data_IF_189518236403
#
_entry.id   IF_189518236403
#
_cell.length_a   1.000
_cell.length_b   1.000
_cell.length_c   1.000
_cell.angle_alpha   90.00
_cell.angle_beta   90.00
_cell.angle_gamma   90.00
#
_symmetry.space_group_name_H-M   'P 1'
#
loop_
_entity.id
_entity.type
_entity.pdbx_description
1 polymer ?
#
# COMPACT_ATOMS: atom_id res chain seq x y z
N UNK A 1 26.30 -19.33 12.08
CA UNK A 1 25.69 -20.93 12.62
C UNK A 1 24.44 -20.81 12.68
N UNK A 2 23.53 -21.97 12.21
CA UNK A 2 22.34 -21.25 12.19
C UNK A 2 21.98 -22.51 14.01
N UNK A 3 21.12 -21.61 14.81
CA UNK A 3 20.88 -22.78 16.11
C UNK A 3 19.45 -23.45 14.92
N UNK A 4 19.66 -25.12 15.29
CA UNK A 4 18.64 -25.52 14.51
C UNK A 4 17.28 -25.78 15.57
N UNK A 5 17.93 -25.68 17.04
CA UNK A 5 16.61 -26.01 17.78
C UNK A 5 15.91 -25.06 18.17
N UNK A 6 16.04 -23.74 17.59
CA UNK A 6 15.08 -22.88 17.09
C UNK A 6 14.05 -22.87 16.01
N UNK A 7 13.89 -23.70 15.06
CA UNK A 7 13.65 -24.61 14.12
C UNK A 7 12.21 -25.35 14.85
N UNK A 8 12.29 -25.71 15.83
CA UNK A 8 11.29 -26.87 16.74
C UNK A 8 10.01 -26.36 16.62
N UNK A 9 10.12 -24.88 16.69
CA UNK A 9 8.46 -24.11 17.00
C UNK A 9 8.03 -23.78 15.85
N UNK A 10 9.12 -23.75 14.49
CA UNK A 10 8.68 -23.72 13.04
C UNK A 10 8.27 -24.49 12.48
N UNK A 11 8.64 -26.05 12.77
CA UNK A 11 7.98 -27.59 12.49
C UNK A 11 7.17 -27.82 13.48
N UNK A 12 6.52 -26.70 14.66
CA UNK A 12 5.22 -27.35 15.56
C UNK A 12 4.18 -26.21 14.38
N UNK A 13 4.21 -25.28 13.89
CA UNK A 13 3.93 -24.02 13.41
C UNK A 13 2.97 -25.25 12.01
N UNK A 14 4.34 -25.44 11.05
CA UNK A 14 3.99 -26.31 10.17
C UNK A 14 3.19 -27.29 10.51
N UNK A 15 3.21 -28.38 11.56
CA UNK A 15 2.62 -29.31 11.80
C UNK A 15 1.15 -28.85 11.81
N UNK A 16 0.97 -27.81 12.80
CA UNK A 16 -0.75 -27.56 12.66
C UNK A 16 -0.82 -26.88 11.49
N UNK A 17 -0.41 -26.34 10.37
CA UNK A 17 -0.63 -26.03 9.15
C UNK A 17 -0.71 -26.96 8.25
N UNK A 18 -0.96 -28.07 8.22
CA UNK A 18 -1.25 -29.82 7.82
C UNK A 18 -1.88 -30.30 8.69
N UNK A 19 -1.93 -30.27 10.14
CA UNK A 19 -3.33 -30.67 10.70
C UNK A 19 -4.45 -30.03 10.79
N UNK A 20 -4.64 -29.18 10.59
CA UNK A 20 -5.95 -27.79 9.91
C UNK A 20 -5.83 -27.69 9.01
N UNK A 21 -5.40 -28.15 7.75
CA UNK A 21 -5.37 -27.87 6.25
C UNK A 21 -5.31 -26.05 6.13
N UNK A 22 -4.47 -25.67 6.91
CA UNK A 22 -3.47 -24.34 6.43
C UNK A 22 -3.02 -24.23 5.64
N UNK A 23 -2.59 -23.66 4.68
CA UNK A 23 -1.39 -23.15 3.96
C UNK A 23 -0.48 -22.28 4.82
N UNK A 24 0.90 -22.50 4.90
CA UNK A 24 2.27 -21.29 5.60
C UNK A 24 2.64 -21.33 4.88
N UNK A 25 2.64 -19.47 4.77
CA UNK A 25 3.86 -19.16 4.20
C UNK A 25 5.04 -18.69 5.16
N UNK A 26 6.07 -19.16 5.08
CA UNK A 26 7.55 -18.46 5.64
C UNK A 26 8.07 -17.43 4.83
N UNK A 27 7.89 -16.32 6.15
CA UNK A 27 8.64 -15.15 5.14
C UNK A 27 9.69 -14.48 5.98
N UNK A 28 11.05 -14.20 5.31
CA UNK A 28 11.75 -13.21 6.19
C UNK A 28 11.97 -11.85 6.22
N UNK A 29 11.25 -11.00 7.21
CA UNK A 29 11.63 -9.62 7.52
C UNK A 29 12.75 -9.09 8.29
N UNK A 30 13.25 -10.09 8.88
CA UNK A 30 14.97 -9.52 9.66
C UNK A 30 16.18 -9.85 9.17
N UNK A 31 17.02 -9.14 9.23
CA UNK A 31 18.31 -9.92 8.72
C UNK A 31 19.12 -11.05 9.37
N UNK A 32 19.60 -12.03 9.16
CA UNK A 32 20.65 -12.72 9.46
C UNK A 32 21.69 -11.45 10.16
N UNK A 33 22.25 -12.21 11.49
CA UNK A 33 23.00 -11.71 12.43
C UNK A 33 22.74 -10.12 13.01
N UNK A 34 21.57 -9.92 12.79
CA UNK A 34 20.59 -8.35 13.58
C UNK A 34 20.20 -9.01 15.19
N UNK A 35 19.56 -10.09 15.32
CA UNK A 35 18.39 -10.21 16.26
C UNK A 35 19.37 -10.00 17.80
N UNK A 36 18.68 -8.95 18.84
CA UNK A 36 18.99 -8.65 19.52
C UNK A 36 19.21 -7.19 19.87
N UNK A 37 18.94 -6.10 18.56
CA UNK A 37 19.42 -5.42 18.32
C UNK A 37 17.76 -4.12 19.20
N UNK A 38 17.75 -3.04 18.84
CA UNK A 38 16.64 -2.45 18.93
C UNK A 38 15.45 -2.68 17.49
N UNK A 39 14.58 -2.31 17.36
CA UNK A 39 13.57 -2.30 16.12
C UNK A 39 14.15 -1.45 14.91
N UNK A 40 14.92 -0.12 15.45
CA UNK A 40 15.89 0.62 14.75
C UNK A 40 16.97 -0.05 14.43
N UNK A 41 18.04 -1.02 15.31
CA UNK A 41 19.19 -1.43 15.29
C UNK A 41 18.92 -2.92 14.19
N UNK A 42 17.77 -3.92 14.27
CA UNK A 42 17.40 -5.04 13.93
C UNK A 42 16.99 -4.48 12.53
N UNK A 43 16.80 -3.22 12.13
CA UNK A 43 16.67 -2.98 10.39
C UNK A 43 15.38 -3.59 9.51
N UNK A 44 14.59 -4.01 10.52
CA UNK A 44 13.21 -4.72 9.76
C UNK A 44 13.11 -4.10 8.54
N UNK A 45 12.84 -2.44 8.88
CA UNK A 45 12.36 -1.83 7.50
C UNK A 45 13.66 -1.08 6.73
N UNK A 46 14.69 -1.97 7.19
CA UNK A 46 15.88 -1.42 5.58
C UNK A 46 17.05 -2.75 5.47
N UNK A 47 16.53 -3.42 4.69
CA UNK A 47 17.09 -4.76 4.67
C UNK A 47 17.81 -4.54 3.26
N UNK A 48 18.57 -3.34 2.99
CA UNK A 48 19.20 -2.99 2.20
C UNK A 48 20.46 -3.81 1.89
N UNK A 49 21.09 -4.13 2.76
CA UNK A 49 22.63 -4.90 3.36
C UNK A 49 22.21 -5.97 2.34
N UNK A 50 20.96 -6.62 2.15
CA UNK A 50 21.23 -7.64 1.01
C UNK A 50 21.36 -7.73 -0.06
N UNK A 51 21.42 -6.46 -0.72
CA UNK A 51 21.93 -6.09 -1.55
C UNK A 51 23.67 -5.40 -2.22
N UNK A 52 24.41 -4.72 -0.54
CA UNK A 52 25.36 -4.36 -0.49
C UNK A 52 25.68 -5.24 -0.48
N UNK A 53 25.99 -6.10 0.89
CA UNK A 53 27.00 -7.12 1.53
C UNK A 53 26.80 -8.42 0.91
N UNK A 54 27.80 -9.35 0.22
CA UNK A 54 28.10 -10.14 -0.25
C UNK A 54 28.03 -11.41 0.79
N UNK A 55 28.67 -11.29 2.03
CA UNK A 55 29.00 -11.90 3.31
C UNK A 55 27.40 -12.13 3.69
N UNK A 56 26.14 -11.02 3.93
CA UNK A 56 24.79 -11.29 4.33
C UNK A 56 24.20 -12.12 3.38
N UNK A 57 24.16 -11.34 2.27
CA UNK A 57 23.82 -12.52 1.26
C UNK A 57 24.10 -13.50 0.94
N UNK A 58 25.60 -14.32 1.65
CA UNK A 58 25.59 -15.35 1.30
C UNK A 58 24.59 -16.49 2.21
N UNK A 59 24.94 -15.05 3.49
CA UNK A 59 24.30 -16.37 4.98
C UNK A 59 22.52 -16.36 4.57
N UNK A 60 21.81 -14.90 4.15
CA UNK A 60 20.50 -15.53 3.58
C UNK A 60 20.25 -16.44 2.48
N UNK A 61 21.58 -16.54 1.61
CA UNK A 61 21.10 -17.63 0.49
C UNK A 61 21.17 -19.18 1.44
N UNK A 62 22.20 -19.23 2.51
CA UNK A 62 22.41 -20.42 3.13
C UNK A 62 21.10 -20.49 3.79
N UNK A 63 20.37 -19.83 4.59
CA UNK A 63 19.19 -19.93 5.19
C UNK A 63 18.30 -20.36 4.45
N UNK A 64 17.79 -20.33 3.10
CA UNK A 64 17.02 -20.48 2.43
C UNK A 64 17.47 -22.26 2.68
N UNK A 65 18.63 -22.40 1.76
CA UNK A 65 18.58 -23.68 1.44
C UNK A 65 18.65 -24.63 2.44
N UNK A 66 18.87 -24.62 3.94
CA UNK A 66 18.92 -24.93 4.80
C UNK A 66 17.04 -25.07 4.75
N UNK A 67 16.56 -24.16 5.36
CA UNK A 67 14.80 -24.51 5.42
C UNK A 67 14.13 -25.29 4.26
N UNK A 68 14.64 -25.25 2.65
CA UNK A 68 14.47 -26.06 1.63
C UNK A 68 15.04 -27.39 1.89
N UNK A 69 15.78 -27.76 2.32
CA UNK A 69 15.89 -28.85 2.80
C UNK A 69 15.66 -29.82 3.71
N UNK A 70 15.45 -29.04 5.07
CA UNK A 70 14.31 -29.30 6.24
C UNK A 70 13.12 -29.64 5.91
N UNK A 71 12.54 -28.89 5.08
CA UNK A 71 11.08 -29.08 4.55
C UNK A 71 11.07 -29.79 3.25
N UNK A 72 11.86 -30.31 2.44
CA UNK A 72 11.76 -31.45 1.28
C UNK A 72 10.73 -31.78 1.26
N UNK A 73 9.94 -32.74 2.03
CA UNK A 73 8.87 -33.48 1.88
C UNK A 73 7.83 -32.84 2.56
N UNK A 74 7.74 -31.63 2.53
CA UNK A 74 6.37 -31.01 2.78
C UNK A 74 5.50 -30.57 1.46
N UNK A 75 4.61 -31.08 1.03
CA UNK A 75 4.12 -31.07 -0.18
C UNK A 75 3.79 -29.54 -0.24
N UNK A 76 3.81 -28.41 -1.32
CA UNK A 76 4.04 -27.44 -1.65
C UNK A 76 2.29 -26.33 -1.83
N UNK A 77 1.10 -27.56 -1.35
CA UNK A 77 0.20 -27.10 -0.64
C UNK A 77 -0.10 -26.47 0.50
N UNK A 78 0.41 -27.04 1.74
CA UNK A 78 1.10 -26.35 3.12
C UNK A 78 2.25 -25.51 3.04
N UNK A 79 2.74 -25.27 2.09
CA UNK A 79 4.22 -24.61 2.67
C UNK A 79 4.55 -23.47 1.32
N UNK A 80 5.43 -22.56 1.55
CA UNK A 80 6.05 -21.76 0.59
C UNK A 80 7.14 -20.67 1.27
N UNK A 81 7.33 -20.12 0.15
CA UNK A 81 8.44 -19.15 0.76
C UNK A 81 8.21 -17.58 0.44
N UNK A 82 8.47 -16.97 1.12
CA UNK A 82 8.21 -15.46 0.29
C UNK A 82 9.91 -15.28 0.73
N UNK A 83 10.66 -14.61 0.16
CA UNK A 83 12.14 -14.39 -0.15
C UNK A 83 12.78 -13.65 0.75
N UNK A 84 11.67 -12.48 0.62
CA UNK A 84 12.09 -11.23 1.69
C UNK A 84 10.93 -10.31 1.14
N UNK A 85 10.17 -9.85 2.57
CA UNK A 85 9.59 -9.00 2.60
C UNK A 85 9.75 -7.70 2.33
N UNK A 86 9.16 -6.98 1.76
CA UNK A 86 9.32 -4.90 1.43
C UNK A 86 10.81 -5.16 1.52
N UNK A 87 11.09 -5.66 0.07
CA UNK A 87 12.58 -5.14 -0.11
C UNK A 87 13.22 -3.79 -0.12
N UNK A 88 13.89 -3.44 1.02
CA UNK A 88 15.05 -2.22 0.84
C UNK A 88 15.90 -1.76 -0.68
N UNK A 89 15.16 -2.22 -1.34
CA UNK A 89 16.18 -2.04 -2.95
C UNK A 89 16.87 -0.89 -2.98
N UNK A 90 18.65 -0.85 -2.91
CA UNK A 90 18.63 0.38 -3.59
C UNK A 90 17.87 1.25 -4.77
N UNK A 91 17.60 2.38 -4.66
CA UNK A 91 17.06 3.24 -5.46
C UNK A 91 15.67 2.39 -6.92
N UNK A 92 15.60 1.75 -5.57
CA UNK A 92 14.21 0.64 -6.25
C UNK A 92 14.35 0.04 -7.33
N UNK A 93 15.79 -0.17 -7.14
CA UNK A 93 16.11 -0.81 -9.00
C UNK A 93 15.55 -2.66 -9.32
N UNK A 94 14.28 -2.33 -9.50
CA UNK A 94 14.11 -4.43 -9.78
C UNK A 94 15.40 -5.25 -10.71
N UNK A 95 15.62 -4.65 -11.29
CA UNK A 95 17.03 -5.08 -12.15
C UNK A 95 17.89 -5.61 -10.74
N UNK A 96 18.24 -5.23 -10.33
CA UNK A 96 19.53 -5.39 -9.03
C UNK A 96 18.53 -6.51 -7.88
N UNK A 97 17.09 -6.45 -7.83
CA UNK A 97 16.41 -7.19 -6.99
C UNK A 97 16.52 -8.46 -8.21
N UNK A 98 16.09 -9.02 -9.25
CA UNK A 98 16.12 -10.16 -10.02
C UNK A 98 17.26 -10.65 -10.16
N UNK A 99 18.58 -9.97 -10.20
CA UNK A 99 19.78 -10.49 -10.27
C UNK A 99 20.60 -10.90 -9.04
N UNK A 100 19.92 -10.33 -7.56
CA UNK A 100 20.05 -10.80 -6.51
C UNK A 100 19.57 -12.08 -6.17
N UNK A 101 18.42 -12.23 -6.22
CA UNK A 101 17.66 -12.98 -5.74
C UNK A 101 17.23 -14.19 -6.84
N UNK A 102 17.88 -14.37 -7.95
CA UNK A 102 17.88 -15.00 -9.09
C UNK A 102 19.08 -16.50 -8.83
N UNK A 103 19.91 -16.22 -7.94
CA UNK A 103 20.92 -17.78 -7.42
C UNK A 103 19.84 -18.41 -6.50
N UNK A 104 19.08 -17.41 -5.74
CA UNK A 104 18.53 -18.31 -4.71
C UNK A 104 17.18 -19.01 -5.10
N UNK A 105 16.56 -18.58 -5.78
CA UNK A 105 15.63 -19.64 -6.36
C UNK A 105 16.42 -20.90 -6.87
N UNK A 106 17.32 -20.63 -7.80
CA UNK A 106 17.90 -21.97 -8.46
C UNK A 106 18.55 -22.91 -7.38
N UNK A 107 18.99 -22.05 -5.79
CA UNK A 107 19.36 -22.98 -5.13
C UNK A 107 18.06 -23.31 -4.02
N UNK A 108 17.27 -22.96 -3.79
CA UNK A 108 16.25 -23.60 -3.52
C UNK A 108 15.50 -24.97 -4.18
N UNK A 109 15.71 -24.62 -5.85
CA UNK A 109 14.82 -25.31 -6.35
C UNK A 109 15.61 -26.83 -6.86
N UNK A 110 17.17 -26.89 -6.32
CA UNK A 110 17.84 -27.72 -6.78
C UNK A 110 17.85 -28.76 -5.89
N UNK A 111 17.33 -28.08 -4.49
CA UNK A 111 16.92 -28.95 -3.52
C UNK A 111 15.38 -29.86 -3.27
N UNK A 112 14.49 -28.65 -3.48
CA UNK A 112 13.06 -28.95 -3.55
C UNK A 112 12.31 -27.90 -4.90
N UNK A 113 12.40 -29.12 -5.63
CA UNK A 113 12.29 -28.44 -7.11
C UNK A 113 10.51 -28.31 -6.89
N UNK A 114 9.78 -28.48 -6.47
CA UNK A 114 8.34 -28.09 -6.33
C UNK A 114 7.90 -27.60 -5.70
N UNK A 115 8.93 -26.57 -4.66
CA UNK A 115 8.75 -26.06 -3.99
C UNK A 115 7.94 -24.38 -4.19
N UNK A 116 7.10 -23.75 -4.00
CA UNK A 116 6.56 -22.43 -4.25
C UNK A 116 7.35 -21.63 -4.08
N UNK A 117 8.45 -20.34 -4.27
CA UNK A 117 8.76 -19.49 -4.20
C UNK A 117 8.11 -18.05 -4.22
N UNK A 118 7.96 -17.33 -3.63
CA UNK A 118 7.09 -16.47 -3.87
C UNK A 118 8.18 -15.22 -3.94
N UNK A 119 8.05 -14.00 -4.79
CA UNK A 119 8.97 -12.69 -4.52
C UNK A 119 7.81 -11.32 -4.69
N UNK A 120 8.42 -10.50 -3.81
CA UNK A 120 7.79 -9.10 -3.38
C UNK A 120 8.38 -8.47 -4.60
N UNK A 121 7.17 -7.60 -5.11
CA UNK A 121 7.52 -6.40 -6.01
C UNK A 121 8.82 -5.34 -4.79
N UNK A 122 9.02 -4.45 -5.79
CA UNK A 122 9.97 -3.15 -5.39
C UNK A 122 9.64 -1.37 -6.20
N UNK A 123 9.09 -1.45 -4.94
CA UNK A 123 8.38 0.35 -5.18
C UNK A 123 7.29 -0.36 -6.23
N UNK A 124 6.72 -1.20 -5.92
CA UNK A 124 5.49 -1.87 -6.98
C UNK A 124 5.78 -1.64 -8.50
N UNK A 125 7.32 -2.10 -8.46
CA UNK A 125 7.51 -2.75 -9.93
C UNK A 125 7.50 -4.32 -10.17
N UNK A 126 7.04 -4.58 -10.86
CA UNK A 126 6.91 -6.51 -10.73
C UNK A 126 8.15 -6.62 -11.17
N UNK A 127 8.49 -8.25 -10.81
CA UNK A 127 10.12 -8.58 -10.81
C UNK A 127 9.79 -9.43 -11.93
N UNK A 128 9.49 -9.09 -13.22
CA UNK A 128 9.49 -10.47 -14.32
C UNK A 128 10.26 -11.23 -14.91
N UNK A 129 11.47 -10.49 -14.18
CA UNK A 129 12.20 -11.56 -14.54
C UNK A 129 12.64 -13.08 -13.47
N UNK A 130 11.91 -12.50 -12.52
CA UNK A 130 12.21 -13.32 -11.45
C UNK A 130 10.51 -14.68 -11.72
N UNK A 131 9.58 -13.55 -12.12
CA UNK A 131 8.56 -14.67 -12.72
C UNK A 131 8.91 -15.24 -13.53
N UNK A 132 9.69 -14.56 -14.68
CA UNK A 132 10.26 -15.55 -16.09
C UNK A 132 10.76 -17.18 -15.30
N UNK A 133 11.42 -17.11 -14.19
CA UNK A 133 11.98 -18.07 -13.78
C UNK A 133 11.23 -19.03 -13.15
N UNK A 134 9.29 -18.78 -12.76
CA UNK A 134 8.75 -19.40 -12.31
C UNK A 134 8.60 -19.17 -10.75
N UNK A 135 9.00 -17.91 -10.11
CA UNK A 135 8.53 -17.83 -8.64
C UNK A 135 7.08 -17.36 -8.80
N UNK A 136 6.52 -17.29 -7.93
CA UNK A 136 5.39 -16.30 -7.71
C UNK A 136 5.28 -14.69 -7.53
N UNK A 137 4.40 -13.92 -7.31
CA UNK A 137 4.82 -12.94 -7.29
C UNK A 137 3.77 -12.47 -6.10
N UNK A 138 4.24 -11.83 -4.71
CA UNK A 138 3.51 -10.95 -3.96
C UNK A 138 3.64 -9.49 -4.51
N UNK A 139 2.09 -8.24 -4.07
CA UNK A 139 1.97 -7.33 -4.10
C UNK A 139 1.94 -7.05 -2.78
N UNK A 140 2.78 -5.80 -1.92
CA UNK A 140 2.90 -5.16 -0.28
C UNK A 140 1.69 -4.13 -0.99
N UNK A 141 1.04 -4.22 -1.68
CA UNK A 141 -0.18 -2.56 -2.19
C UNK A 141 -0.51 -2.01 -0.89
N UNK A 142 0.27 -0.98 -1.07
CA UNK A 142 0.03 0.09 0.53
C UNK A 142 -1.51 -0.06 -0.03
N UNK A 143 -2.51 0.30 1.23
CA UNK A 143 -3.55 1.08 1.18
C UNK A 143 -3.55 2.19 0.36
N UNK A 144 -4.89 2.78 -0.36
CA UNK A 144 -5.16 4.45 -0.29
C UNK A 144 -5.01 4.74 0.90
N UNK A 145 -4.37 6.33 0.50
CA UNK A 145 -4.28 7.28 1.93
C UNK A 145 -5.49 7.44 2.68
N UNK A 146 -6.31 6.58 2.96
CA UNK A 146 -7.38 6.20 4.14
C UNK A 146 -7.07 6.19 5.43
N UNK A 147 -5.56 6.29 5.50
CA UNK A 147 -4.27 6.68 6.70
C UNK A 147 -3.83 8.12 7.08
N UNK A 148 -4.11 8.83 7.57
CA UNK A 148 -3.94 10.23 8.12
C UNK A 148 -2.41 10.22 8.54
N UNK A 149 -2.07 9.06 9.16
CA UNK A 149 -0.39 9.23 9.51
C UNK A 149 0.65 8.95 8.59
N UNK A 150 -0.13 8.50 7.52
CA UNK A 150 1.33 8.40 6.38
C UNK A 150 1.82 9.64 6.01
N UNK A 151 0.86 11.24 6.14
CA UNK A 151 0.89 12.48 5.99
C UNK A 151 1.46 13.09 7.01
N UNK A 152 2.12 13.16 7.37
CA UNK A 152 3.28 14.16 8.61
C UNK A 152 3.16 15.27 8.49
N UNK A 153 2.62 15.81 9.06
CA UNK A 153 2.77 17.43 9.20
C UNK A 153 1.54 18.18 8.49
N UNK A 154 0.66 16.99 7.55
CA UNK A 154 -0.69 17.69 7.18
C UNK A 154 -2.03 17.00 8.15
N UNK A 155 -3.01 18.07 7.92
CA UNK A 155 -4.34 17.94 8.96
C UNK A 155 -4.91 16.93 8.12
N UNK A 156 -5.09 15.82 7.64
CA UNK A 156 -5.79 14.51 6.70
C UNK A 156 -6.10 14.07 7.97
N UNK A 157 -7.62 13.51 7.89
CA UNK A 157 -7.94 12.49 8.43
C UNK A 157 -8.94 11.42 7.60
N UNK A 158 -8.10 10.39 7.65
CA UNK A 158 -8.82 9.14 6.82
C UNK A 158 -10.33 9.53 7.01
N UNK A 159 -11.08 8.88 5.66
CA UNK A 159 -12.64 8.65 5.50
C UNK A 159 -12.29 7.39 4.21
N UNK A 160 -13.83 7.11 4.38
CA UNK A 160 -14.30 6.06 3.25
C UNK A 160 -15.42 5.89 2.97
N UNK A 161 -15.96 6.15 1.19
CA UNK A 161 -15.18 6.18 0.14
C UNK A 161 -14.45 7.52 0.49
N UNK A 162 -13.12 7.23 0.13
CA UNK A 162 -11.88 8.17 -0.20
C UNK A 162 -11.99 8.81 -1.62
N UNK A 163 -11.46 10.75 -2.11
CA UNK A 163 -11.60 10.89 -3.15
C UNK A 163 -10.85 10.08 -4.32
N UNK A 164 -11.40 10.04 -5.48
CA UNK A 164 -10.00 9.89 -6.60
C UNK A 164 -9.20 11.20 -6.53
N UNK A 165 -8.34 11.31 -6.22
CA UNK A 165 -7.27 12.27 -6.61
C UNK A 165 -5.93 12.16 -7.07
N UNK A 166 -5.24 12.06 -7.82
CA UNK A 166 -3.64 11.51 -8.31
C UNK A 166 -2.98 12.77 -7.41
N UNK A 167 -1.78 12.09 -7.15
CA UNK A 167 -0.61 13.39 -6.57
C UNK A 167 0.36 13.68 -7.87
N UNK A 168 0.27 13.23 -9.18
CA UNK A 168 1.50 13.20 -10.04
C UNK A 168 0.56 14.16 -10.86
N UNK A 169 1.21 16.11 -11.05
CA UNK A 169 0.91 16.73 -11.80
C UNK A 169 1.67 16.52 -13.25
N UNK A 170 1.69 16.22 -14.45
CA UNK A 170 2.25 15.99 -15.88
C UNK A 170 1.62 17.03 -16.66
N UNK A 171 2.59 18.47 -16.83
CA UNK A 171 2.06 19.03 -17.33
C UNK A 171 2.13 18.69 -19.21
N UNK A 172 1.16 19.21 -19.60
CA UNK A 172 0.85 18.93 -20.98
C UNK A 172 0.15 17.35 -21.22
N UNK A 173 0.12 16.76 -20.51
CA UNK A 173 -0.87 15.57 -20.46
C UNK A 173 -2.51 15.88 -20.74
N UNK A 174 -3.17 14.73 -21.63
CA UNK A 174 -4.49 14.67 -21.58
C UNK A 174 -5.13 15.09 -20.22
N UNK A 175 -6.26 15.80 -19.68
CA UNK A 175 -6.77 15.87 -18.24
C UNK A 175 -5.48 16.02 -16.96
N UNK A 176 -4.38 16.74 -17.88
CA UNK A 176 -3.40 17.41 -16.31
C UNK A 176 -4.07 18.49 -15.52
N UNK A 177 -5.85 18.41 -15.13
CA UNK A 177 -6.10 19.74 -14.84
C UNK A 177 -7.56 19.53 -13.79
N UNK A 178 -6.69 19.36 -12.23
CA UNK A 178 -7.60 19.42 -10.89
C UNK A 178 -8.56 20.50 -11.34
N UNK A 179 -9.67 20.12 -11.15
CA UNK A 179 -10.74 21.21 -11.37
C UNK A 179 -11.62 21.33 -9.64
N UNK A 180 -11.34 22.36 -8.69
CA UNK A 180 -12.19 21.95 -7.39
C UNK A 180 -13.55 23.17 -7.84
N UNK A 181 -14.58 22.73 -7.80
CA UNK A 181 -16.16 23.09 -8.19
C UNK A 181 -16.72 23.56 -6.76
N UNK A 182 -17.27 24.80 -6.63
CA UNK A 182 -17.93 25.31 -5.14
C UNK A 182 -19.58 24.52 -5.53
N UNK A 183 -20.48 24.21 -5.06
CA UNK A 183 -22.07 24.18 -4.78
C UNK A 183 -22.52 25.02 -4.83
N UNK A 184 -21.86 26.44 -4.98
CA UNK A 184 -22.76 27.39 -4.43
C UNK A 184 -21.18 28.68 -5.02
N UNK A 185 -20.39 29.26 -4.11
CA UNK A 185 -19.67 29.90 -4.33
C UNK A 185 -18.09 29.66 -3.32
N UNK A 186 -17.32 29.74 -3.78
CA UNK A 186 -16.13 29.53 -2.52
C UNK A 186 -16.09 31.36 -1.88
N UNK A 187 -16.07 31.29 -0.18
CA UNK A 187 -15.34 32.67 0.08
C UNK A 187 -14.24 32.82 -0.01
N UNK A 188 -14.09 33.98 0.35
CA UNK A 188 -12.59 34.27 0.28
C UNK A 188 -12.26 33.93 1.69
N UNK A 189 -10.73 33.16 0.93
CA UNK A 189 -9.89 32.22 1.94
C UNK A 189 -8.69 32.08 1.64
N UNK A 190 -8.34 30.80 1.64
CA UNK A 190 -6.73 30.27 1.04
C UNK A 190 -6.86 28.87 0.20
N UNK A 191 -6.05 28.37 -0.38
CA UNK A 191 -5.76 27.28 -1.16
C UNK A 191 -4.28 26.98 -0.80
N UNK A 192 -4.00 25.74 -0.55
CA UNK A 192 -2.75 25.28 -0.29
C UNK A 192 -2.60 23.93 -1.10
N UNK A 193 -1.52 24.02 -1.28
CA UNK A 193 -0.59 22.47 -2.16
C UNK A 193 0.37 22.31 -1.48
N UNK A 194 0.43 21.02 -0.92
CA UNK A 194 2.07 20.33 -0.28
C UNK A 194 1.86 19.59 -1.29
N UNK A 195 3.78 20.06 -1.76
CA UNK A 195 4.28 18.95 -2.25
C UNK A 195 5.45 18.36 -2.14
N UNK A 196 5.79 17.50 -3.26
CA UNK A 196 6.83 16.46 -2.49
C UNK A 196 8.50 17.07 -3.32
N UNK A 197 9.10 17.49 -2.93
CA UNK A 197 10.73 17.63 -3.61
C UNK A 197 11.18 16.56 -3.92
N UNK A 198 11.11 15.35 -3.25
CA UNK A 198 12.11 14.10 -3.14
C UNK A 198 11.91 13.23 -4.31
N UNK A 199 10.79 13.64 -4.99
CA UNK A 199 10.77 12.72 -6.92
C UNK A 199 10.81 14.02 -7.63
N UNK A 200 10.94 15.25 -7.38
CA UNK A 200 10.72 16.16 -8.65
C UNK A 200 12.04 16.54 -8.74
N UNK A 201 12.26 16.95 -9.90
CA UNK A 201 12.96 17.51 -10.30
C UNK A 201 13.89 19.03 -10.02
N UNK A 202 12.97 19.47 -9.39
CA UNK A 202 13.04 21.06 -8.61
C UNK A 202 12.56 21.91 -9.81
N UNK A 203 12.02 21.53 -11.17
CA UNK A 203 11.84 22.20 -11.55
C UNK A 203 10.28 22.09 -11.98
N UNK A 204 9.40 22.00 -11.41
CA UNK A 204 7.67 22.28 -11.58
C UNK A 204 7.44 22.88 -10.07
N UNK A 205 6.07 23.49 -11.05
CA UNK A 205 5.12 24.10 -10.21
C UNK A 205 3.99 24.20 -10.70
N UNK A 206 2.79 24.83 -9.86
CA UNK A 206 1.55 24.82 -10.10
C UNK A 206 1.12 26.08 -10.73
N UNK A 207 0.14 26.28 -11.47
CA UNK A 207 -0.70 27.26 -11.70
C UNK A 207 -2.08 27.26 -11.35
N UNK A 208 -2.58 28.48 -10.84
CA UNK A 208 -3.74 28.51 -9.83
C UNK A 208 -4.43 29.51 -10.56
N UNK A 209 -6.29 29.05 -11.64
CA UNK A 209 -7.07 29.82 -12.08
C UNK A 209 -8.37 29.66 -11.10
N UNK A 210 -8.85 30.89 -10.81
CA UNK A 210 -9.80 31.01 -10.37
C UNK A 210 -10.69 32.08 -11.28
N UNK A 211 -11.88 31.19 -11.82
CA UNK A 211 -12.92 31.08 -12.46
C UNK A 211 -12.17 31.98 -13.89
N UNK A 212 -11.62 31.14 -14.49
CA UNK A 212 -10.24 31.37 -15.56
C UNK A 212 -9.38 32.47 -15.51
N UNK A 213 -9.72 33.06 -14.05
CA UNK A 213 -8.51 34.54 -13.90
C UNK A 213 -7.43 33.40 -13.30
N UNK A 214 -6.12 33.47 -13.79
CA UNK A 214 -4.94 33.20 -13.06
C UNK A 214 -4.64 34.24 -11.30
N UNK A 215 -4.59 33.24 -10.46
CA UNK A 215 -4.16 34.05 -9.02
C UNK A 215 -3.45 33.63 -8.77
N UNK A 216 -2.55 32.62 -9.60
CA UNK A 216 -1.21 31.65 -9.34
C UNK A 216 -0.70 31.71 -10.38
N UNK A 217 0.61 32.23 -10.97
CA UNK A 217 1.02 32.03 -12.57
C UNK A 217 1.70 30.54 -12.42
N UNK A 218 2.05 30.44 -11.74
CA UNK A 218 3.16 29.11 -11.39
C UNK A 218 4.55 29.21 -11.60
N UNK A 219 6.29 28.95 -11.02
CA UNK A 219 6.74 29.13 -11.59
C UNK A 219 7.87 27.85 -11.51
N UNK A 220 9.16 27.80 -11.46
CA UNK A 220 10.09 26.76 -10.43
C UNK A 220 10.15 26.79 -9.13
N UNK A 221 9.01 26.22 -8.62
CA UNK A 221 8.61 25.88 -6.97
C UNK A 221 9.59 25.47 -6.13
N UNK A 222 10.27 26.61 -5.22
CA UNK A 222 11.61 25.99 -4.27
C UNK A 222 10.40 25.72 -3.35
N UNK A 223 9.55 25.89 -2.61
CA UNK A 223 8.72 25.58 -1.22
C UNK A 223 8.05 24.31 -1.56
N UNK A 224 7.90 23.66 -0.21
CA UNK A 224 6.84 22.30 -0.43
C UNK A 224 5.43 22.86 -0.11
N UNK A 225 5.39 23.72 -0.46
CA UNK A 225 3.89 24.37 0.34
C UNK A 225 3.67 25.94 -0.78
N UNK A 226 2.55 25.31 -1.59
CA UNK A 226 2.29 26.85 -2.64
C UNK A 226 1.02 27.49 -2.02
N UNK A 227 0.93 28.61 -2.40
CA UNK A 227 -0.13 28.93 -1.57
C UNK A 227 -0.98 30.11 -2.54
N UNK A 228 -2.12 30.10 -2.58
CA UNK A 228 -3.28 31.65 -2.93
C UNK A 228 -3.88 31.65 -2.59
N UNK A 229 -4.03 33.42 -2.44
CA UNK A 229 -5.66 33.43 -1.85
C UNK A 229 -6.66 33.23 -2.88
N UNK A 230 -7.68 32.55 -2.34
CA UNK A 230 -9.12 32.57 -3.67
C UNK A 230 -10.35 33.75 -3.05
N UNK A 231 -10.49 34.06 -4.51
CA UNK A 231 -11.22 35.35 -4.29
C UNK A 231 -12.97 35.21 -3.90
N UNK A 232 -13.18 36.30 -3.21
CA UNK A 232 -15.20 35.74 -2.70
C UNK A 232 -15.66 35.47 -4.11
N UNK A 233 -16.66 34.65 -4.18
CA UNK A 233 -17.81 34.49 -4.70
C UNK A 233 -17.14 33.63 -5.92
N UNK A 234 -15.70 33.06 -6.22
CA UNK A 234 -15.54 32.29 -6.98
C UNK A 234 -16.40 30.92 -6.82
N UNK A 235 -16.44 30.66 -8.46
CA UNK A 235 -17.05 29.17 -8.48
C UNK A 235 -15.92 28.15 -9.06
N UNK A 236 -15.20 28.08 -9.31
CA UNK A 236 -13.86 27.29 -10.17
C UNK A 236 -13.04 27.30 -9.62
N UNK A 237 -12.22 26.39 -9.34
CA UNK A 237 -10.30 26.59 -9.28
C UNK A 237 -10.20 25.61 -10.16
N UNK A 238 -9.25 25.99 -10.79
CA UNK A 238 -8.65 25.20 -11.89
C UNK A 238 -6.83 24.96 -11.97
N UNK A 239 -6.62 24.06 -11.44
CA UNK A 239 -5.01 23.88 -10.97
C UNK A 239 -4.34 22.58 -12.11
N UNK A 240 -3.02 23.48 -12.74
CA UNK A 240 -2.24 22.38 -13.47
C UNK A 240 -0.73 22.83 -12.96
N UNK A 241 -0.26 21.51 -13.21
CA UNK A 241 1.35 21.53 -13.16
C UNK A 241 1.80 22.04 -14.72
N UNK A 242 2.92 23.28 -14.22
CA UNK A 242 3.86 23.53 -14.93
C UNK A 242 5.18 23.31 -14.80
N UNK A 243 6.20 23.56 -16.00
CA UNK A 243 7.53 23.41 -16.53
C UNK A 243 7.75 21.89 -16.54
N UNK A 244 7.61 21.03 -15.22
CA UNK A 244 8.01 19.62 -15.21
C UNK A 244 6.60 18.75 -14.24
N UNK A 245 7.25 17.56 -14.45
CA UNK A 245 6.49 16.74 -13.16
C UNK A 245 6.48 17.31 -11.91
N UNK A 246 5.08 17.19 -11.26
CA UNK A 246 5.08 17.46 -10.17
C UNK A 246 4.84 16.77 -9.16
N UNK A 247 4.96 16.13 -7.40
CA UNK A 247 4.19 15.33 -6.82
C UNK A 247 3.12 16.05 -5.75
N UNK A 248 2.16 15.91 -5.67
CA UNK A 248 1.00 16.38 -4.63
C UNK A 248 1.26 15.64 -3.37
N UNK A 249 0.89 16.05 -2.16
CA UNK A 249 0.54 14.79 -1.28
C UNK A 249 -1.06 15.46 -0.69
N UNK A 250 -1.15 16.39 -0.55
CA UNK A 250 -2.50 17.37 -0.39
C UNK A 250 -2.98 18.92 -1.24
N UNK A 251 -4.37 19.16 -0.58
CA UNK A 251 -4.58 19.97 -1.00
C UNK A 251 -5.84 20.67 0.21
N UNK A 252 -5.37 21.95 0.53
CA UNK A 252 -6.14 22.75 1.91
C UNK A 252 -6.75 23.45 1.15
N UNK A 253 -8.07 23.90 1.83
CA UNK A 253 -8.77 24.89 1.88
C UNK A 253 -8.96 25.24 3.20
N UNK A 254 -8.74 26.51 3.65
CA UNK A 254 -8.87 27.15 4.79
C UNK A 254 -10.09 28.51 3.92
N UNK A 255 -11.37 29.14 4.75
CA UNK A 255 -12.21 29.70 4.62
C UNK A 255 -13.14 30.30 5.68
N UNK A 256 -12.81 31.40 6.51
CA UNK A 256 -13.40 31.99 7.56
C UNK A 256 -14.75 31.88 7.08
N UNK A 257 -15.22 30.44 8.08
CA UNK A 257 -16.81 30.65 8.64
C UNK A 257 -17.45 29.38 7.84
N UNK A 258 -16.21 28.66 6.97
CA UNK A 258 -16.92 27.45 6.33
C UNK A 258 -15.69 25.89 7.16
N UNK A 259 -16.32 24.69 6.91
CA UNK A 259 -15.50 23.88 7.61
C UNK A 259 -14.14 23.84 6.59
N UNK A 260 -13.19 23.87 7.04
CA UNK A 260 -11.74 23.07 6.36
C UNK A 260 -11.84 22.48 5.76
N UNK A 261 -11.41 22.44 4.66
CA UNK A 261 -11.04 20.95 3.38
C UNK A 261 -9.84 20.60 3.36
N UNK A 262 -9.31 19.25 3.64
CA UNK A 262 -8.15 18.64 3.15
C UNK A 262 -8.38 17.58 2.57
N UNK A 263 -7.68 17.33 1.52
CA UNK A 263 -8.25 16.20 0.37
C UNK A 263 -6.64 15.88 0.19
N UNK A 264 -6.03 14.71 0.29
CA UNK A 264 -4.69 13.97 0.34
C UNK A 264 -5.14 13.11 -1.20
N UNK A 265 -3.74 12.92 -1.92
CA UNK A 265 -4.03 12.40 -2.97
C UNK A 265 -4.18 10.56 -2.29
N UNK A 266 -4.50 9.93 -3.54
CA UNK A 266 -4.64 8.24 -2.95
C UNK A 266 -3.74 7.75 -3.46
N UNK A 267 -2.80 7.77 -4.40
CA UNK A 267 -1.75 7.49 -5.10
C UNK A 267 -0.26 7.32 -4.40
N UNK A 268 -0.34 7.48 -3.28
CA UNK A 268 1.13 7.38 -2.45
C UNK A 268 2.04 6.80 -3.29
N UNK A 269 1.61 5.57 -3.05
CA UNK A 269 2.67 4.70 -3.30
C UNK A 269 2.64 3.94 -4.86
N UNK A 270 1.41 4.24 -5.48
CA UNK A 270 0.92 4.07 -6.96
C UNK A 270 1.53 5.32 -7.95
N UNK A 271 2.65 5.32 -8.70
CA UNK A 271 2.94 6.18 -9.85
C UNK A 271 2.45 5.85 -11.26
N UNK A 272 1.40 5.68 -11.05
CA UNK A 272 0.67 6.01 -12.39
C UNK A 272 0.42 7.38 -12.74
N UNK A 273 1.42 8.08 -13.76
CA UNK A 273 2.11 9.20 -14.29
C UNK A 273 0.59 9.39 -14.92
N UNK A 274 0.01 8.92 -15.38
CA UNK A 274 -1.52 8.34 -16.12
C UNK A 274 -2.70 8.75 -15.99
N UNK A 275 -2.87 9.12 -14.80
CA UNK A 275 -4.00 9.59 -14.08
C UNK A 275 -4.64 10.81 -14.35
N UNK A 276 -6.04 10.70 -14.66
CA UNK A 276 -6.86 11.73 -15.13
C UNK A 276 -6.96 12.31 -14.25
N UNK A 277 -6.50 14.21 -14.03
CA UNK A 277 -7.14 14.71 -12.96
C UNK A 277 -8.54 15.49 -12.58
N UNK A 278 -9.31 15.22 -11.53
CA UNK A 278 -10.56 14.97 -11.22
C UNK A 278 -11.50 16.45 -10.97
N UNK A 279 -12.96 16.23 -11.62
CA UNK A 279 -13.06 17.52 -10.82
C UNK A 279 -14.49 16.81 -9.58
N UNK A 280 -13.53 17.98 -8.39
CA UNK A 280 -14.11 17.54 -7.01
C UNK A 280 -15.33 18.71 -6.65
N UNK A 281 -16.60 18.29 -6.42
CA UNK A 281 -17.47 19.60 -5.79
C UNK A 281 -16.96 19.35 -4.72
N UNK A 282 -16.70 20.56 -4.13
CA UNK A 282 -16.76 21.40 -2.58
C UNK A 282 -18.22 22.32 -1.98
N UNK A 283 -18.26 21.47 -1.07
CA UNK A 283 -19.86 21.43 -0.28
C UNK A 283 -19.22 22.79 0.90
N UNK A 284 -20.13 23.57 1.14
CA UNK A 284 -19.64 24.69 2.26
C UNK A 284 -19.98 23.89 3.73
N UNK A 285 -20.46 22.96 3.75
CA UNK A 285 -19.83 21.85 5.07
C UNK A 285 -18.77 21.19 5.26
N UNK A 286 -18.10 21.41 3.85
CA UNK A 286 -16.75 20.67 3.81
C UNK A 286 -17.24 19.29 3.15
N UNK A 287 -18.16 18.96 2.94
CA UNK A 287 -18.17 17.34 2.29
C UNK A 287 -17.63 17.66 1.00
N UNK A 288 -17.57 16.68 0.25
CA UNK A 288 -16.58 17.10 -1.26
C UNK A 288 -17.18 15.43 -1.66
N UNK A 289 -17.45 15.51 -3.24
CA UNK A 289 -17.57 14.13 -4.26
C UNK A 289 -16.53 14.81 -5.88
N UNK A 290 -16.02 13.46 -5.77
CA UNK A 290 -15.65 13.54 -7.56
C UNK A 290 -16.95 13.34 -8.59
N UNK A 291 -16.66 14.80 -9.42
CA UNK A 291 -18.25 14.76 -10.19
C UNK A 291 -17.59 14.47 -11.62
N UNK A 292 -16.93 13.99 -12.04
CA UNK A 292 -17.07 13.35 -13.26
C UNK A 292 -18.07 12.64 -14.06
N UNK A 293 -18.06 12.67 -15.51
CA UNK A 293 -18.68 12.00 -16.18
C UNK A 293 -17.90 11.00 -17.60
N UNK A 294 -17.28 9.66 -17.14
CA UNK A 294 -17.81 9.05 -15.75
C UNK A 294 -17.75 9.31 -14.65
N UNK A 295 -17.90 9.03 -13.29
CA UNK A 295 -17.17 9.74 -12.22
C UNK A 295 -15.77 8.44 -11.85
N UNK A 296 -15.14 9.43 -11.45
CA UNK A 296 -13.58 8.81 -10.81
C UNK A 296 -13.50 8.93 -9.95
N UNK A 297 -13.90 7.52 -9.49
CA UNK A 297 -13.67 6.41 -7.88
C UNK A 297 -12.94 5.37 -7.52
N UNK A 298 -12.82 5.54 -6.28
CA UNK A 298 -11.86 4.29 -6.00
C UNK A 298 -12.72 2.74 -5.76
N UNK A 299 -12.75 2.21 -6.18
CA UNK A 299 -13.44 0.77 -5.67
C UNK A 299 -12.62 -0.35 -6.46
N UNK A 300 -13.47 -1.28 -6.56
CA UNK A 300 -12.85 -2.68 -7.15
C UNK A 300 -11.87 -2.21 -8.57
N UNK A 301 -12.68 -1.88 -9.49
CA UNK A 301 -12.42 -1.75 -10.51
C UNK A 301 -10.82 -0.91 -10.97
N UNK A 302 -10.82 0.02 -10.08
CA UNK A 302 -9.41 0.67 -9.56
C UNK A 302 -8.61 -0.43 -9.38
N UNK A 303 -8.99 -0.72 -8.43
CA UNK A 303 -8.24 -1.78 -7.44
C UNK A 303 -7.73 -2.93 -8.82
N UNK A 304 -8.02 -3.78 -9.28
CA UNK A 304 -8.19 -4.57 -10.19
C UNK A 304 -7.01 -3.98 -11.37
N UNK A 305 -7.19 -3.19 -12.02
CA UNK A 305 -7.02 -2.08 -13.15
C UNK A 305 -5.40 -1.19 -12.96
N UNK A 306 -5.63 -0.76 -11.43
CA UNK A 306 -4.38 0.05 -11.95
C UNK A 306 -3.74 -0.37 -10.61
N UNK A 307 -4.11 -1.15 -9.12
CA UNK A 307 -2.62 -1.63 -8.36
C UNK A 307 -2.87 -2.38 -8.54
N UNK A 308 -3.35 -3.29 -9.36
CA UNK A 308 -2.84 -5.40 -9.74
C UNK A 308 -3.16 -5.07 -10.40
N UNK A 309 -3.12 -4.59 -11.67
CA UNK A 309 -3.48 -5.19 -13.25
C UNK A 309 -1.83 -5.71 -13.45
N UNK A 310 -0.69 -5.02 -13.98
CA UNK A 310 0.71 -5.18 -13.81
C UNK A 310 0.90 -7.03 -13.15
N UNK A 311 0.50 -7.25 -12.09
CA UNK A 311 1.07 -8.44 -11.34
C UNK A 311 0.30 -9.29 -12.12
N UNK A 312 -1.21 -9.15 -12.22
CA UNK A 312 -2.24 -9.89 -12.59
C UNK A 312 -1.96 -10.55 -14.15
N UNK A 313 -1.46 -9.55 -15.24
CA UNK A 313 -0.70 -9.93 -16.08
C UNK A 313 0.65 -10.72 -16.43
N UNK A 314 1.78 -9.81 -15.77
CA UNK A 314 2.52 -11.07 -15.62
C UNK A 314 2.41 -12.38 -15.06
N UNK A 315 1.88 -12.53 -13.63
CA UNK A 315 1.57 -13.87 -13.71
C UNK A 315 0.84 -14.43 -14.68
N UNK A 316 -0.23 -14.53 -15.31
CA UNK A 316 -0.61 -14.97 -16.82
C UNK A 316 -0.20 -15.08 -17.51
N UNK A 317 1.07 -14.12 -17.53
CA UNK A 317 1.92 -13.87 -18.71
C UNK A 317 3.18 -15.25 -18.76
N UNK A 318 3.45 -15.97 -17.56
CA UNK A 318 4.48 -16.59 -17.21
C UNK A 318 3.95 -17.57 -16.87
N UNK A 319 3.12 -17.79 -16.74
CA UNK A 319 1.78 -18.92 -15.77
C UNK A 319 2.96 -19.20 -14.28
N UNK A 320 2.51 -18.25 -13.31
CA UNK A 320 2.69 -18.23 -12.03
C UNK A 320 1.66 -18.34 -11.19
N UNK A 321 2.03 -18.18 -9.71
CA UNK A 321 0.77 -17.56 -8.75
C UNK A 321 0.91 -15.94 -8.79
N UNK A 322 -0.03 -15.57 -8.28
CA UNK A 322 0.24 -13.95 -7.73
C UNK A 322 -1.05 -14.22 -6.45
N UNK A 323 -0.13 -13.57 -5.78
CA UNK A 323 -0.62 -13.38 -4.05
C UNK A 323 -1.04 -11.68 -3.98
N UNK A 324 -2.01 -11.19 -3.05
CA UNK A 324 -1.25 -10.02 -1.75
C UNK A 324 -1.03 -10.76 -0.73
N UNK A 325 0.03 -10.55 -0.10
CA UNK A 325 0.58 -10.74 1.35
C UNK A 325 -0.25 -10.20 2.16
N UNK A 326 -0.04 -8.96 2.30
CA UNK A 326 -0.84 -8.10 2.94
C UNK A 326 -2.26 -7.08 2.57
N UNK A 327 -3.13 -7.88 2.66
CA UNK A 327 -5.02 -7.25 2.37
C UNK A 327 -5.35 -6.90 3.94
N UNK A 328 -5.53 -5.45 4.19
CA UNK A 328 -5.72 -4.78 5.57
C UNK A 328 -5.14 -3.52 5.57
N UNK A 329 -5.73 -2.41 6.21
CA UNK A 329 -4.77 -1.53 6.77
C UNK A 329 -5.24 -1.27 8.46
N UNK A 330 -4.27 -0.60 9.01
CA UNK A 330 -3.69 -0.21 10.23
C UNK A 330 -3.85 1.39 10.49
N UNK A 331 -5.02 1.82 9.54
CA UNK A 331 -5.79 2.97 9.91
C UNK A 331 -6.29 3.05 11.07
N UNK A 332 -6.36 4.13 11.91
CA UNK A 332 -7.28 4.51 13.48
C UNK A 332 -8.56 5.76 12.56
N UNK A 333 -7.97 6.30 11.65
CA UNK A 333 -9.34 7.30 11.38
C UNK A 333 -10.50 6.59 10.82
N UNK A 334 -10.61 5.30 9.97
CA UNK A 334 -11.85 4.97 9.72
C UNK A 334 -12.38 4.57 10.90
N UNK A 335 -14.29 4.79 10.70
CA UNK A 335 -15.07 4.51 11.60
C UNK A 335 -14.94 3.08 11.54
N UNK A 336 -15.48 1.80 12.51
CA UNK A 336 -15.61 0.84 12.06
C UNK A 336 -16.51 0.17 11.08
N UNK A 337 -17.66 0.93 10.36
CA UNK A 337 -18.71 0.68 9.28
C UNK A 337 -17.39 1.04 7.95
N UNK A 338 -17.06 2.32 7.94
CA UNK A 338 -15.66 2.47 7.08
C UNK A 338 -14.78 1.77 6.55
N UNK A 339 -13.87 1.36 8.06
CA UNK A 339 -13.44 -0.04 7.78
C UNK A 339 -13.47 -1.23 7.39
N UNK A 340 -14.81 -1.98 7.63
CA UNK A 340 -15.66 -2.73 7.15
C UNK A 340 -15.75 -3.14 5.57
N UNK A 341 -16.67 -1.83 5.17
CA UNK A 341 -17.07 -0.88 3.79
C UNK A 341 -15.92 -1.02 2.57
N UNK A 342 -14.45 -0.36 3.08
CA UNK A 342 -13.20 -0.43 2.71
C UNK A 342 -12.79 -1.80 2.05
N UNK A 343 -12.74 -2.56 3.49
CA UNK A 343 -11.78 -3.87 3.25
C UNK A 343 -12.58 -4.78 2.50
N UNK A 344 -14.59 -5.15 2.65
CA UNK A 344 -14.91 -5.92 1.60
C UNK A 344 -14.77 -4.77 0.65
N UNK A 345 -14.61 -4.00 -0.13
CA UNK A 345 -14.39 -3.42 -1.30
C UNK A 345 -12.93 -4.61 -2.45
N UNK A 346 -12.10 -4.23 -1.80
CA UNK A 346 -11.00 -4.95 -2.02
C UNK A 346 -11.30 -6.78 -1.99
N UNK A 347 -11.74 -7.12 -0.78
CA UNK A 347 -12.06 -8.66 -0.67
C UNK A 347 -13.10 -9.06 -1.66
N UNK A 348 -14.30 -8.41 -2.04
CA UNK A 348 -14.86 -9.21 -3.42
C UNK A 348 -14.42 -8.76 -4.52
N UNK A 349 -12.93 -7.90 -4.76
CA UNK A 349 -12.40 -7.87 -5.99
C UNK A 349 -11.21 -8.86 -6.23
N UNK A 350 -10.82 -9.88 -4.83
CA UNK A 350 -9.98 -10.31 -5.08
C UNK A 350 -10.62 -11.89 -5.23
N UNK A 351 -11.87 -11.49 -4.50
CA UNK A 351 -12.49 -12.86 -4.45
C UNK A 351 -13.23 -13.09 -6.36
N UNK A 352 -13.42 -12.19 -6.97
CA UNK A 352 -13.94 -12.51 -7.96
C UNK A 352 -13.01 -12.54 -9.36
N UNK A 353 -11.79 -12.51 -9.02
CA UNK A 353 -10.64 -12.34 -9.86
C UNK A 353 -9.65 -13.90 -9.03
N UNK A 354 -10.00 -14.46 -8.63
CA UNK A 354 -9.90 -15.56 -7.50
C UNK A 354 -7.95 -15.58 -7.44
N UNK A 355 -7.40 -14.09 -6.53
CA UNK A 355 -6.65 -13.99 -5.97
C UNK A 355 -6.52 -13.85 -4.86
N UNK A 356 -5.56 -15.60 -4.24
CA UNK A 356 -5.30 -15.27 -3.19
C UNK A 356 -4.54 -14.31 -2.67
N UNK A 357 -5.12 -14.35 -0.99
CA UNK A 357 -4.77 -13.37 0.02
C UNK A 357 -4.29 -13.33 1.51
N UNK A 358 -3.29 -12.73 2.24
CA UNK A 358 -3.12 -12.61 3.41
C UNK A 358 -3.78 -11.43 3.98
N UNK A 359 -4.63 -11.78 5.20
CA UNK A 359 -4.82 -10.35 6.16
C UNK A 359 -3.74 -9.72 6.59
N UNK A 360 -3.75 -8.28 7.06
CA UNK A 360 -2.52 -7.60 7.35
C UNK A 360 -3.05 -7.91 8.91
N UNK A 361 -1.94 -8.47 9.67
CA UNK A 361 -1.76 -8.79 11.13
C UNK A 361 -3.12 -9.25 11.53
N UNK A 362 -2.63 -10.15 12.49
CA UNK A 362 -3.82 -10.87 12.87
C UNK A 362 -4.39 -10.46 14.14
N UNK A 363 -3.73 -9.11 14.96
CA UNK A 363 -4.41 -8.38 15.72
C UNK A 363 -5.13 -7.47 15.60
N UNK A 364 -5.26 -7.27 14.07
CA UNK A 364 -6.73 -6.55 13.26
C UNK A 364 -7.94 -7.26 13.43
N UNK A 365 -7.97 -9.16 13.97
CA UNK A 365 -9.09 -9.42 14.08
C UNK A 365 -9.21 -9.98 15.05
N UNK A 366 -8.40 -10.65 15.88
CA UNK A 366 -8.05 -11.43 16.83
C UNK A 366 -6.82 -10.81 17.84
N UNK A 367 -6.76 -11.05 19.09
CA UNK A 367 -5.53 -11.10 20.08
C UNK A 367 -5.82 -11.16 21.60
N UNK A 368 -5.23 -10.72 22.25
CA UNK A 368 -5.04 -10.12 23.75
C UNK A 368 -5.60 -9.00 23.33
N UNK A 369 -6.75 -7.96 24.39
CA UNK A 369 -7.33 -7.17 24.73
C UNK A 369 -6.44 -6.09 24.13
N UNK A 370 -5.67 -5.78 24.90
CA UNK A 370 -5.04 -5.22 25.02
C UNK A 370 -3.51 -5.10 24.19
N UNK A 371 -3.36 -5.92 22.68
CA UNK A 371 -2.46 -6.09 21.81
C UNK A 371 -3.00 -5.75 20.34
N UNK A 372 -4.18 -6.03 20.60
CA UNK A 372 -5.10 -5.73 19.01
C UNK A 372 -5.06 -4.31 18.71
N UNK A 373 -5.24 -3.87 17.36
CA UNK A 373 -5.35 -2.91 16.68
C UNK A 373 -6.22 -2.95 15.72
N UNK A 374 -6.38 -1.95 14.94
CA UNK A 374 -6.50 -0.28 15.52
C UNK A 374 -7.63 -0.45 16.47
N UNK A 375 -7.84 1.07 17.53
CA UNK A 375 -8.76 1.01 18.72
C UNK A 375 -10.02 0.83 18.12
N UNK A 376 -10.79 1.46 17.31
CA UNK A 376 -11.86 0.82 16.82
C UNK A 376 -12.41 -0.27 16.74
N UNK A 377 -11.38 -1.61 16.78
CA UNK A 377 -11.39 -2.60 16.56
C UNK A 377 -11.49 -3.43 18.10
N UNK A 378 -10.77 -2.84 18.91
CA UNK A 378 -10.25 -2.78 19.97
C UNK A 378 -11.99 -2.62 21.20
N UNK A 379 -12.17 -1.56 20.96
CA UNK A 379 -13.30 -0.52 21.60
C UNK A 379 -14.97 -1.07 21.02
N UNK A 380 -14.99 -1.74 19.85
CA UNK A 380 -16.34 -2.47 19.34
C UNK A 380 -17.58 -3.04 20.43
N UNK A 381 -18.32 -2.74 20.71
CA UNK A 381 -19.38 -3.59 21.17
C UNK A 381 -19.67 -5.00 21.15
N UNK A 382 -19.13 -5.20 19.75
CA UNK A 382 -18.82 -6.93 18.73
C UNK A 382 -17.59 -7.61 19.46
N UNK A 383 -16.50 -7.39 20.46
CA UNK A 383 -15.43 -7.63 20.57
C UNK A 383 -16.08 -8.73 21.27
N UNK A 384 -15.71 -10.54 21.08
CA UNK A 384 -15.76 -11.41 21.98
C UNK A 384 -15.01 -12.20 22.34
N UNK A 385 -15.32 -13.05 23.52
CA UNK A 385 -13.86 -13.35 23.64
C UNK A 385 -14.02 -14.91 23.08
N UNK A 386 -12.43 -15.93 22.62
CA UNK A 386 -12.36 -17.16 22.26
C UNK A 386 -12.06 -18.09 23.39
N UNK A 387 -13.09 -18.91 23.90
CA UNK A 387 -13.21 -20.15 24.63
C UNK A 387 -11.78 -20.53 24.66
N UNK A 388 -11.28 -20.90 26.34
CA UNK A 388 -10.12 -21.08 26.86
C UNK A 388 -8.89 -20.71 26.65
N UNK A 389 -9.27 -19.55 26.02
CA UNK A 389 -7.91 -18.79 25.84
C UNK A 389 -8.25 -17.10 26.41
N UNK A 390 -6.85 -16.31 26.61
CA UNK A 390 -7.17 -15.11 26.89
C UNK A 390 -7.13 -14.45 25.60
N UNK A 391 -7.68 -14.46 24.13
CA UNK A 391 -8.01 -13.91 23.16
C UNK A 391 -9.59 -13.01 22.98
N UNK A 392 -9.71 -12.24 22.24
CA UNK A 392 -10.51 -11.90 21.62
C UNK A 392 -10.74 -11.21 20.49
N UNK A 393 -11.88 -11.51 19.88
CA UNK A 393 -12.11 -11.31 18.14
C UNK A 393 -13.03 -10.30 18.34
N UNK A 394 -12.84 -9.32 16.95
CA UNK A 394 -14.15 -8.34 16.61
C UNK A 394 -14.86 -9.10 15.34
N UNK A 395 -16.29 -9.56 16.05
CA UNK A 395 -17.55 -10.56 15.62
C UNK A 395 -17.91 -9.66 13.93
N UNK A 396 -17.47 -8.30 13.84
CA UNK A 396 -18.19 -7.73 12.18
C UNK A 396 -16.53 -7.73 11.62
N UNK A 397 -15.65 -7.56 11.97
CA UNK A 397 -14.38 -8.25 11.25
C UNK A 397 -14.69 -9.63 10.57
N UNK A 398 -14.53 -10.28 11.62
CA UNK A 398 -14.24 -11.57 11.45
C UNK A 398 -15.61 -12.39 10.17
N UNK A 399 -16.99 -11.71 10.62
CA UNK A 399 -18.04 -12.17 9.96
C UNK A 399 -17.27 -11.55 8.52
N UNK A 400 -16.64 -10.29 7.85
CA UNK A 400 -16.26 -9.91 6.87
C UNK A 400 -15.13 -10.72 6.20
N UNK A 401 -14.26 -11.16 7.02
CA UNK A 401 -13.70 -12.42 6.51
C UNK A 401 -13.66 -13.30 6.20
N UNK A 402 -15.15 -14.19 7.10
CA UNK A 402 -15.51 -15.48 6.63
C UNK A 402 -16.04 -15.10 5.24
N UNK A 403 -16.74 -14.10 5.01
CA UNK A 403 -18.02 -13.76 3.64
C UNK A 403 -16.58 -14.61 2.61
N UNK A 404 -15.65 -13.79 2.34
CA UNK A 404 -14.83 -13.79 2.01
C UNK A 404 -13.38 -14.57 1.74
N UNK A 405 -13.13 -15.33 2.50
CA UNK A 405 -11.98 -16.67 2.41
C UNK A 405 -12.34 -18.09 2.10
N UNK A 406 -13.56 -17.65 1.26
CA UNK A 406 -13.14 -19.78 0.19
C UNK A 406 -13.59 -19.42 -1.53
#
# INVERSE_FOLDING_TARGET
MIDESELDQLDEVISWGIKYNLHIMISITGMPCKQNATMQDEGVQSNEELFADDTIFGVFSDYWVMLAKRYADIPSKYLSFELVAEAAVPDASVSLYEERLAPVLRAIWEVSPQRIVIVNDVGKQIPEGLAKMGACISLHNGICTVDGLKRVGINYKGHWPMEYLPGIFCPGADRSVLTLRSDSTFAEGTIRFYIDRTWSTGKGGLAIRADGVTIYPGDDEESEVIEATIPEGTKELQIEGVHDVLYMYAVELLQPGRTDVMLSNHDLYTTNENEPMPTILIRADGTTENIDSPQLVLNGDYFETVLMGKAIECAKKYNVGFILSEVGSDTEDLSLPEYIAYHTEWLKTLQKDHIPWMWNYMDNVCGVKNRMWPEQIKIASTLLPIEGTPMFYNKEVFDMLEAYSR
#
